data_IF_333236428658
#
_entry.id   IF_333236428658
#
_cell.length_a   1.000
_cell.length_b   1.000
_cell.length_c   1.000
_cell.angle_alpha   90.00
_cell.angle_beta   90.00
_cell.angle_gamma   90.00
#
_symmetry.space_group_name_H-M   'P 1'
#
loop_
_entity.id
_entity.type
_entity.pdbx_description
1 polymer ?
#
# COMPACT_ATOMS: atom_id res chain seq x y z
N UNK A 1 8.26 4.22 8.63
CA UNK A 1 7.21 5.11 8.55
C UNK A 1 6.16 4.53 8.05
N UNK A 2 5.87 3.45 7.26
CA UNK A 2 4.97 3.19 6.57
C UNK A 2 4.32 1.47 7.75
N UNK A 3 5.53 0.67 7.71
CA UNK A 3 5.80 -0.48 8.53
C UNK A 3 5.16 0.16 10.27
N UNK A 4 5.83 1.05 11.05
CA UNK A 4 5.54 1.55 11.92
C UNK A 4 4.01 2.24 12.18
N UNK A 5 3.96 2.64 11.12
CA UNK A 5 2.13 3.57 11.08
C UNK A 5 1.29 2.44 11.32
N UNK A 6 1.47 0.94 10.58
CA UNK A 6 0.66 0.22 10.46
C UNK A 6 0.94 -0.77 11.33
N UNK A 7 1.83 -1.15 12.13
CA UNK A 7 2.34 -1.86 13.20
C UNK A 7 1.62 -1.12 14.41
N UNK A 8 1.97 0.10 14.71
CA UNK A 8 1.13 0.61 15.73
C UNK A 8 -0.49 0.78 15.60
N UNK A 9 -0.99 1.08 14.67
CA UNK A 9 -2.67 0.96 14.26
C UNK A 9 -3.13 -0.56 14.64
N UNK A 10 -2.30 -1.12 13.83
CA UNK A 10 -2.57 -2.77 13.97
C UNK A 10 -1.81 -3.37 14.42
N UNK A 11 -1.78 -3.84 15.63
CA UNK A 11 -0.66 -4.78 16.13
C UNK A 11 -0.40 -5.49 16.42
N UNK A 12 -1.49 -6.59 15.87
CA UNK A 12 -1.55 -7.77 15.81
C UNK A 12 -1.55 -8.47 14.20
N UNK A 13 -1.43 -7.76 13.11
CA UNK A 13 -1.06 -7.79 11.92
C UNK A 13 0.21 -7.97 11.24
N UNK A 14 0.28 -9.11 10.63
CA UNK A 14 1.87 -9.72 10.65
C UNK A 14 2.23 -8.80 9.48
N UNK A 15 3.64 -7.97 9.21
CA UNK A 15 3.53 -7.01 8.16
C UNK A 15 5.21 -7.46 7.84
N UNK A 16 5.33 -7.54 6.67
CA UNK A 16 6.59 -8.09 5.98
C UNK A 16 6.60 -7.24 5.15
N UNK A 17 8.59 -6.46 5.39
CA UNK A 17 9.09 -5.30 4.49
C UNK A 17 10.15 -5.96 3.84
N UNK A 18 10.73 -5.65 3.09
CA UNK A 18 11.86 -6.27 2.05
C UNK A 18 13.56 -5.51 2.94
N UNK A 19 13.01 -4.03 3.87
CA UNK A 19 14.17 -3.81 4.59
C UNK A 19 13.88 -3.99 5.99
N UNK A 20 15.23 -4.03 6.90
CA UNK A 20 14.73 -5.05 8.17
C UNK A 20 15.16 -3.64 8.93
N UNK A 21 14.51 -3.10 10.23
CA UNK A 21 14.67 -2.31 11.03
C UNK A 21 13.54 -0.81 11.21
N UNK A 22 12.37 -0.87 10.64
CA UNK A 22 11.76 -0.19 10.15
C UNK A 22 10.23 0.15 11.13
N UNK A 23 10.36 -0.24 12.22
CA UNK A 23 9.33 -0.56 13.22
C UNK A 23 9.53 0.90 14.34
N UNK A 24 10.46 1.72 14.43
CA UNK A 24 10.02 2.51 15.50
C UNK A 24 9.60 3.94 14.79
N UNK A 25 8.51 4.64 15.41
CA UNK A 25 8.24 5.54 15.10
C UNK A 25 7.42 6.51 15.91
N UNK A 26 7.76 7.95 16.21
CA UNK A 26 7.11 8.20 17.28
C UNK A 26 5.41 8.29 17.40
N UNK A 27 5.14 8.61 18.37
CA UNK A 27 3.04 8.74 18.25
C UNK A 27 2.80 9.55 17.32
N UNK A 28 3.17 11.02 17.07
CA UNK A 28 3.22 11.80 16.44
C UNK A 28 3.26 11.64 14.78
N UNK A 29 3.97 10.98 14.51
CA UNK A 29 4.58 10.53 13.00
C UNK A 29 3.01 9.62 12.74
N UNK A 30 2.70 8.75 13.44
CA UNK A 30 1.31 7.55 13.00
C UNK A 30 0.29 8.55 12.20
N UNK A 31 0.40 8.05 10.79
CA UNK A 31 -0.89 8.42 9.59
C UNK A 31 -1.53 8.12 10.33
N UNK A 32 -3.12 8.48 10.74
CA UNK A 32 -3.89 8.26 11.11
C UNK A 32 -4.92 8.48 9.66
N UNK A 33 -5.02 9.52 9.03
CA UNK A 33 -6.26 10.13 8.07
C UNK A 33 -6.74 8.45 7.49
N UNK A 34 -7.49 8.61 6.70
CA UNK A 34 -8.36 7.52 6.60
C UNK A 34 -8.97 8.24 4.64
N UNK A 35 -8.50 8.22 4.17
CA UNK A 35 -9.41 7.95 2.90
C UNK A 35 -10.85 7.85 2.36
N UNK A 36 -11.92 8.99 2.39
CA UNK A 36 -13.36 8.91 2.37
C UNK A 36 -13.84 7.95 0.75
N UNK A 37 -13.05 8.02 -0.10
CA UNK A 37 -13.12 7.27 -1.64
C UNK A 37 -13.39 5.43 -1.13
N UNK A 38 -12.03 5.51 -0.40
CA UNK A 38 -12.13 4.02 -0.27
C UNK A 38 -13.36 3.44 0.98
N UNK A 39 -13.50 4.44 2.14
CA UNK A 39 -14.30 3.79 2.71
C UNK A 39 -15.54 3.81 2.76
N UNK A 40 -15.61 4.63 1.22
CA UNK A 40 -17.06 4.76 0.77
C UNK A 40 -18.04 3.55 0.04
N UNK A 41 -16.55 2.35 -0.47
CA UNK A 41 -16.93 1.03 -1.14
C UNK A 41 -17.64 0.20 -0.12
N UNK A 42 -18.30 -0.68 -0.53
CA UNK A 42 -18.74 -2.06 0.09
C UNK A 42 -17.61 -3.17 0.07
N UNK A 43 -17.55 -3.27 1.32
CA UNK A 43 -16.82 -4.66 1.19
C UNK A 43 -16.59 -5.81 0.40
N UNK A 44 -16.79 -6.67 -0.29
CA UNK A 44 -16.94 -7.83 -1.01
C UNK A 44 -17.64 -8.90 -0.22
N UNK A 45 -18.45 -9.62 -0.08
CA UNK A 45 -18.60 -10.74 0.94
C UNK A 45 -17.64 -11.95 1.48
N UNK A 46 -17.09 -11.95 -0.03
CA UNK A 46 -15.68 -12.86 0.60
C UNK A 46 -14.80 -12.49 1.25
N UNK A 47 -14.70 -11.56 1.89
CA UNK A 47 -13.82 -10.36 2.41
C UNK A 47 -13.61 -10.42 3.65
N UNK A 48 -14.96 -9.93 3.74
CA UNK A 48 -15.50 -9.56 5.48
C UNK A 48 -15.87 -10.18 6.62
N UNK A 49 -15.80 -11.35 6.87
CA UNK A 49 -15.18 -12.27 7.64
C UNK A 49 -13.88 -12.52 8.42
N UNK A 50 -13.24 -11.60 7.09
CA UNK A 50 -11.52 -11.91 7.80
C UNK A 50 -11.10 -11.36 8.74
N UNK A 51 -10.32 -12.08 9.41
CA UNK A 51 -9.64 -11.40 10.55
C UNK A 51 -8.36 -10.77 10.55
N UNK A 52 -7.98 -9.63 11.43
CA UNK A 52 -6.53 -9.05 11.63
C UNK A 52 -4.86 -10.56 11.07
N UNK A 53 -5.45 -11.30 11.93
CA UNK A 53 -4.45 -12.99 11.89
C UNK A 53 -4.57 -13.18 10.60
N UNK A 54 -5.52 -13.06 10.03
CA UNK A 54 -5.60 -14.04 8.88
C UNK A 54 -4.88 -13.00 7.53
N UNK A 55 -4.67 -11.72 7.96
CA UNK A 55 -3.97 -10.95 7.07
C UNK A 55 -2.48 -10.87 7.04
N UNK A 56 -1.86 -10.76 5.59
CA UNK A 56 -0.62 -10.46 5.87
C UNK A 56 -0.51 -9.52 5.00
N UNK A 57 0.53 -8.40 5.35
CA UNK A 57 0.97 -6.99 4.70
C UNK A 57 2.07 -6.99 4.11
N UNK A 58 2.43 -6.65 2.64
CA UNK A 58 3.59 -7.18 2.04
C UNK A 58 4.25 -5.25 1.69
N UNK A 59 5.59 -5.34 2.99
CA UNK A 59 5.60 -3.68 1.48
C UNK A 59 7.11 -3.76 1.10
N UNK A 60 7.27 -3.14 -0.32
CA UNK A 60 8.56 -2.65 -0.87
C UNK A 60 8.39 -1.15 -1.09
N UNK A 61 9.39 -0.67 0.77
CA UNK A 61 9.12 0.94 0.45
C UNK A 61 9.59 1.57 -0.71
N UNK A 62 10.37 1.37 -1.58
CA UNK A 62 10.94 1.41 -3.21
C UNK A 62 11.33 0.36 -4.24
N UNK A 63 10.14 0.08 -5.29
CA UNK A 63 10.97 -0.81 -6.16
C UNK A 63 11.55 0.44 -7.17
N UNK A 64 12.33 -0.62 -8.11
CA UNK A 64 13.19 0.33 -9.30
C UNK A 64 14.36 0.90 -8.49
N UNK A 65 14.98 0.24 -7.40
CA UNK A 65 16.13 1.39 -6.75
C UNK A 65 17.21 1.38 -7.90
N UNK A 66 17.63 0.13 -8.64
CA UNK A 66 18.83 0.85 -9.71
C UNK A 66 18.26 2.13 -10.63
N UNK A 67 17.42 1.94 -11.06
CA UNK A 67 16.46 3.38 -11.81
C UNK A 67 17.08 4.56 -10.89
N UNK A 68 16.53 4.17 -9.56
CA UNK A 68 16.45 5.39 -8.82
C UNK A 68 18.23 5.92 -8.74
N UNK A 69 18.85 4.99 -8.28
CA UNK A 69 20.21 5.70 -8.80
C UNK A 69 20.92 6.46 -9.67
N UNK A 70 20.37 6.11 -10.88
CA UNK A 70 20.17 6.15 -12.20
C UNK A 70 19.53 7.03 -12.64
N UNK A 71 18.88 8.26 -11.93
CA UNK A 71 18.34 9.18 -11.74
C UNK A 71 17.08 9.22 -12.74
N UNK A 72 15.98 8.21 -13.66
CA UNK A 72 15.17 7.94 -14.14
C UNK A 72 14.41 7.60 -12.94
N UNK A 73 13.61 8.67 -12.33
CA UNK A 73 13.00 8.45 -10.85
C UNK A 73 11.50 8.25 -11.60
N UNK A 74 11.19 8.47 -12.56
CA UNK A 74 9.71 8.12 -13.02
C UNK A 74 9.29 6.72 -13.06
N UNK A 75 10.03 5.49 -12.79
CA UNK A 75 9.48 3.60 -12.90
C UNK A 75 9.81 4.01 -10.57
N UNK A 76 10.08 4.75 -10.01
CA UNK A 76 9.72 4.28 -8.85
C UNK A 76 8.35 4.59 -8.23
N UNK A 77 8.37 3.37 -7.75
CA UNK A 77 7.06 2.87 -6.59
C UNK A 77 7.18 2.48 -5.44
N UNK A 78 6.34 2.64 -5.00
CA UNK A 78 5.65 1.91 -3.32
C UNK A 78 5.05 0.86 -3.36
N UNK A 79 4.86 0.10 -3.01
CA UNK A 79 4.14 -1.55 -3.22
C UNK A 79 3.83 -1.99 -2.04
N UNK A 80 2.61 -1.79 -1.32
CA UNK A 80 1.66 -2.58 -0.19
C UNK A 80 0.72 -3.79 -0.92
N UNK A 81 1.42 -4.76 -0.70
CA UNK A 81 0.10 -5.84 -1.23
C UNK A 81 -0.85 -6.61 0.17
N UNK A 82 -1.53 -7.06 0.04
CA UNK A 82 -2.66 -7.37 1.38
C UNK A 82 -2.91 -8.48 0.58
N UNK A 83 -2.43 -9.68 1.44
CA UNK A 83 -2.88 -11.13 1.39
C UNK A 83 -3.47 -12.03 2.36
N UNK A 84 -4.67 -12.77 2.07
CA UNK A 84 -5.19 -13.31 3.14
C UNK A 84 -5.41 -14.95 2.55
N UNK A 85 -4.75 -16.00 3.75
CA UNK A 85 -4.55 -17.52 3.47
C UNK A 85 -3.69 -18.05 2.55
N UNK A 86 -2.80 -17.26 2.50
CA UNK A 86 -1.88 -17.49 0.66
C UNK A 86 -2.08 -17.05 -0.58
N UNK A 87 -3.07 -16.07 -0.32
CA UNK A 87 -3.48 -15.22 -1.96
C UNK A 87 -3.69 -13.75 -1.78
N UNK A 88 -2.97 -13.14 -2.59
CA UNK A 88 -2.67 -11.72 -2.82
C UNK A 88 -4.60 -11.54 -2.79
N UNK A 89 -5.34 -10.57 -2.33
CA UNK A 89 -6.64 -10.38 -1.87
C UNK A 89 -7.10 -8.72 -2.56
N UNK A 90 -5.65 -7.93 -1.99
CA UNK A 90 -5.78 -6.35 -2.69
C UNK A 90 -4.22 -5.46 -2.10
N UNK A 91 -4.01 -3.89 -2.72
CA UNK A 91 -3.05 -3.74 -2.87
C UNK A 91 -3.23 -2.18 -3.10
N UNK A 92 -1.92 -1.63 -2.72
CA UNK A 92 -1.87 -0.07 -3.41
C UNK A 92 -0.40 -0.35 -3.90
N UNK A 93 -0.63 0.82 -5.29
CA UNK A 93 0.90 1.03 -5.68
C UNK A 93 1.17 2.35 -5.73
N UNK A 94 1.90 3.72 -5.20
CA UNK A 94 1.82 4.66 -4.76
C UNK A 94 3.63 5.13 -5.99
N UNK A 95 2.76 5.89 -6.93
CA UNK A 95 4.03 6.22 -7.77
C UNK A 95 4.66 7.94 -7.60
N UNK A 96 5.69 8.08 -6.46
CA UNK A 96 5.71 9.74 -6.19
C UNK A 96 6.38 10.61 -7.22
N UNK A 97 7.17 9.92 -8.15
CA UNK A 97 7.42 10.50 -9.34
C UNK A 97 7.13 10.91 -10.71
N UNK A 98 5.34 10.51 -10.98
CA UNK A 98 4.64 10.41 -12.07
C UNK A 98 4.51 12.11 -12.66
N UNK A 99 3.99 12.17 -13.51
CA UNK A 99 4.34 13.69 -14.24
C UNK A 99 4.87 14.78 -13.42
N UNK A 100 6.06 14.78 -13.61
CA UNK A 100 7.06 15.78 -12.60
C UNK A 100 6.80 15.95 -11.21
N UNK A 101 6.56 15.03 -10.69
CA UNK A 101 6.23 14.82 -8.72
C UNK A 101 4.91 15.17 -8.67
N UNK A 102 3.90 15.35 -9.68
CA UNK A 102 2.54 15.20 -9.61
C UNK A 102 2.39 14.15 -8.14
N UNK A 103 2.33 13.22 -8.73
CA UNK A 103 2.54 11.56 -7.79
C UNK A 103 1.36 10.69 -8.23
N UNK A 104 1.00 9.73 -8.04
CA UNK A 104 -0.35 9.03 -7.98
C UNK A 104 -0.48 7.90 -7.49
N UNK A 105 -1.43 7.28 -7.10
CA UNK A 105 -1.83 6.09 -6.07
C UNK A 105 -3.29 5.12 -6.71
N UNK A 106 -2.69 3.94 -7.04
CA UNK A 106 -3.47 3.40 -7.46
C UNK A 106 -3.45 2.11 -6.38
N UNK A 107 -5.01 1.53 -6.37
CA UNK A 107 -5.27 0.88 -5.08
C UNK A 107 -6.42 -0.47 -5.83
N UNK A 108 -6.37 -1.65 -5.61
CA UNK A 108 -7.72 -2.65 -6.08
C UNK A 108 -7.82 -3.18 -4.90
N UNK A 109 -8.78 -4.03 -4.88
CA UNK A 109 -9.43 -5.10 -4.02
C UNK A 109 -10.40 -6.09 -4.82
N UNK A 110 -10.05 -7.79 -5.16
CA UNK A 110 -10.13 -8.70 -5.42
C UNK A 110 -11.69 -8.43 -5.42
N UNK A 111 -12.64 -8.99 -6.31
CA UNK A 111 -14.20 -8.57 -6.05
C UNK A 111 -14.91 -7.17 -6.31
N UNK A 112 -14.11 -5.88 -5.62
CA UNK A 112 -14.02 -4.38 -5.65
C UNK A 112 -14.33 -4.27 -7.67
N UNK A 113 -12.29 -4.41 -7.48
CA UNK A 113 -11.87 -3.50 -8.85
C UNK A 113 -10.55 -2.67 -8.87
N UNK A 114 -10.53 -2.44 -9.48
CA UNK A 114 -9.26 -1.25 -9.27
C UNK A 114 -9.09 0.42 -9.56
N UNK A 115 -8.58 0.93 -8.69
CA UNK A 115 -9.33 3.08 -8.55
C UNK A 115 -7.94 3.14 -9.07
N UNK A 116 -7.90 4.61 -8.90
CA UNK A 116 -6.83 5.84 -8.89
C UNK A 116 -6.03 5.67 -10.41
N UNK A 117 -6.82 5.12 -11.64
CA UNK A 117 -6.41 4.69 -12.82
C UNK A 117 -6.85 5.88 -13.93
N UNK A 118 -6.11 7.02 -13.88
CA UNK A 118 -6.83 8.07 -15.21
C UNK A 118 -5.96 7.25 -16.40
N UNK A 119 -6.90 6.84 -17.52
CA UNK A 119 -6.51 6.14 -18.17
C UNK A 119 -7.16 7.49 -19.46
N UNK A 120 -6.13 8.62 -19.63
CA UNK A 120 -6.14 10.03 -20.90
C UNK A 120 -4.89 9.23 -21.36
N UNK A 121 -5.18 8.39 -21.84
CA UNK A 121 -4.26 8.43 -23.62
C UNK A 121 -5.07 8.35 -24.89
N UNK A 122 -5.66 9.28 -25.41
CA UNK A 122 -5.98 9.56 -26.79
C UNK A 122 -4.79 9.96 -27.55
#
# INVERSE_FOLDING_TARGET
MIIGSLSHLYPDLLIIGEEEGCDSIEENEVVKEIDHEVIGKTCPESLKDLQIKDLIVWVDPLDATREFTEGSVENVTVLIGISAHGKAIAGVIHQPFYEQDVGRTFWGVVGLGAFGINTTKT
#
